data_IF_663182939921
#
_entry.id   IF_663182939921
#
_cell.length_a   1.000
_cell.length_b   1.000
_cell.length_c   1.000
_cell.angle_alpha   90.00
_cell.angle_beta   90.00
_cell.angle_gamma   90.00
#
_symmetry.space_group_name_H-M   'P 1'
#
loop_
_entity.id
_entity.type
_entity.pdbx_description
1 polymer ?
#
# COMPACT_ATOMS: atom_id res chain seq x y z
N UNK A 1 34.94 -33.67 17.26
CA UNK A 1 33.52 -34.47 16.22
C UNK A 1 32.54 -33.37 15.81
N UNK A 2 32.79 -32.59 14.68
CA UNK A 2 32.59 -33.54 13.45
C UNK A 2 30.71 -33.43 13.27
N UNK A 3 30.39 -32.08 12.50
CA UNK A 3 29.08 -32.03 11.37
C UNK A 3 28.13 -33.51 11.36
N UNK A 4 26.39 -32.77 11.18
CA UNK A 4 25.65 -32.84 10.37
C UNK A 4 24.41 -32.65 10.93
N UNK A 5 24.16 -30.94 10.19
CA UNK A 5 22.86 -30.64 9.92
C UNK A 5 22.67 -30.85 8.75
N UNK A 6 22.07 -31.70 7.82
CA UNK A 6 21.94 -31.76 6.41
C UNK A 6 21.37 -30.57 5.98
N UNK A 7 22.10 -29.98 5.28
CA UNK A 7 21.55 -29.13 4.11
C UNK A 7 21.09 -30.23 2.89
N UNK A 8 19.53 -29.85 3.00
CA UNK A 8 18.51 -29.81 1.39
C UNK A 8 17.70 -28.83 1.59
N UNK A 9 17.73 -27.79 1.68
CA UNK A 9 16.18 -27.37 0.66
C UNK A 9 17.00 -26.41 -0.30
N UNK A 10 16.30 -26.79 -1.37
CA UNK A 10 16.51 -25.79 -2.57
C UNK A 10 16.49 -24.42 -2.60
N UNK A 11 17.35 -23.45 -2.62
CA UNK A 11 17.74 -22.28 -2.74
C UNK A 11 17.39 -21.61 -4.56
N UNK A 12 16.05 -21.95 -4.72
CA UNK A 12 15.19 -21.81 -5.84
C UNK A 12 15.45 -19.71 -5.55
N UNK A 13 16.47 -19.30 -6.60
CA UNK A 13 17.08 -18.04 -7.05
C UNK A 13 16.10 -16.95 -7.18
N UNK A 14 15.49 -16.77 -5.97
CA UNK A 14 15.24 -15.12 -6.21
C UNK A 14 16.19 -14.15 -6.95
N UNK A 15 17.74 -14.40 -7.10
CA UNK A 15 18.55 -13.96 -7.77
C UNK A 15 17.94 -14.13 -9.37
N UNK A 16 17.63 -15.23 -9.64
CA UNK A 16 17.31 -14.85 -11.53
C UNK A 16 16.20 -13.43 -11.68
N UNK A 17 15.64 -13.07 -10.98
CA UNK A 17 15.16 -11.62 -11.51
C UNK A 17 15.35 -10.45 -11.36
N UNK A 18 16.87 -10.02 -11.10
CA UNK A 18 17.39 -9.07 -10.83
C UNK A 18 18.32 -8.84 -11.25
N UNK A 19 18.68 -9.68 -12.64
CA UNK A 19 20.12 -9.65 -13.52
C UNK A 19 19.39 -9.14 -15.03
N UNK A 20 18.00 -8.55 -14.89
CA UNK A 20 17.26 -8.98 -16.58
C UNK A 20 16.98 -7.25 -16.48
N UNK A 21 17.52 -6.72 -15.69
CA UNK A 21 17.34 -4.82 -15.54
C UNK A 21 18.38 -4.24 -16.20
N UNK A 22 19.43 -4.37 -16.31
CA UNK A 22 20.70 -3.17 -16.21
C UNK A 22 21.28 -3.69 -17.80
N UNK A 23 20.40 -4.66 -18.93
CA UNK A 23 20.82 -4.52 -20.04
C UNK A 23 20.17 -3.82 -20.85
N UNK A 24 18.65 -3.30 -20.48
CA UNK A 24 17.75 -2.48 -21.01
C UNK A 24 17.98 -1.37 -21.17
N UNK A 25 18.61 -1.01 -20.31
CA UNK A 25 19.08 0.92 -20.15
C UNK A 25 20.25 1.40 -21.64
N UNK A 26 20.97 0.35 -21.96
CA UNK A 26 21.91 1.14 -22.74
C UNK A 26 22.27 1.07 -24.00
N UNK A 27 21.20 0.47 -24.41
CA UNK A 27 21.32 0.29 -26.17
C UNK A 27 19.80 1.35 -26.96
N UNK A 28 19.38 2.72 -26.49
CA UNK A 28 18.52 2.88 -27.43
C UNK A 28 18.88 4.72 -27.86
N UNK A 29 20.36 4.71 -27.95
CA UNK A 29 20.90 6.43 -27.97
C UNK A 29 21.78 5.92 -29.36
N UNK A 30 21.51 5.31 -30.44
CA UNK A 30 22.34 5.94 -31.69
C UNK A 30 21.00 5.99 -32.95
N UNK A 31 20.98 7.04 -33.76
CA UNK A 31 20.46 7.10 -35.75
C UNK A 31 19.12 6.74 -35.64
N UNK A 32 17.68 7.44 -36.25
CA UNK A 32 17.90 7.24 -37.33
C UNK A 32 16.90 8.62 -37.44
N UNK A 33 17.37 9.64 -38.63
CA UNK A 33 16.28 10.92 -38.68
C UNK A 33 15.85 10.14 -39.86
N UNK A 34 14.07 9.49 -39.38
CA UNK A 34 13.67 9.07 -40.47
C UNK A 34 12.05 10.43 -40.44
N UNK A 35 11.56 10.52 -40.98
CA UNK A 35 10.59 11.43 -41.49
C UNK A 35 9.79 10.57 -41.31
N UNK A 36 9.39 10.42 -40.22
CA UNK A 36 7.87 9.67 -39.67
C UNK A 36 6.93 10.50 -39.32
N UNK A 37 5.56 10.77 -40.52
CA UNK A 37 4.46 11.52 -40.61
C UNK A 37 4.20 11.25 -38.80
N UNK A 38 4.10 12.28 -38.10
CA UNK A 38 3.38 12.81 -36.59
C UNK A 38 2.24 12.66 -37.02
N UNK A 39 1.47 11.63 -36.91
CA UNK A 39 0.27 11.48 -36.87
C UNK A 39 -0.16 12.94 -35.47
N UNK A 40 -0.89 14.04 -36.35
CA UNK A 40 -1.56 14.87 -35.20
C UNK A 40 -2.35 14.52 -34.35
N UNK A 41 -2.66 14.13 -33.07
CA UNK A 41 -3.79 13.66 -32.91
C UNK A 41 -4.77 14.53 -32.72
N UNK A 42 -6.00 14.40 -33.80
CA UNK A 42 -7.28 15.40 -33.89
C UNK A 42 -7.28 15.91 -32.69
N UNK A 43 -7.92 17.40 -32.51
CA UNK A 43 -8.42 17.87 -31.33
C UNK A 43 -9.64 16.90 -30.90
N UNK A 44 -10.03 16.28 -31.50
CA UNK A 44 -11.34 15.06 -31.47
C UNK A 44 -11.18 14.41 -30.79
N UNK A 45 -9.94 13.46 -30.72
CA UNK A 45 -9.50 12.57 -30.44
C UNK A 45 -9.05 12.92 -29.02
N UNK A 46 -8.46 13.90 -28.70
CA UNK A 46 -7.80 14.39 -27.64
C UNK A 46 -8.93 14.68 -26.24
N UNK A 47 -10.33 14.61 -26.66
CA UNK A 47 -11.82 15.42 -26.13
C UNK A 47 -12.01 14.11 -25.22
N UNK A 48 -11.85 12.77 -25.39
CA UNK A 48 -12.21 11.76 -25.31
C UNK A 48 -11.18 11.26 -24.01
N UNK A 49 -10.23 11.67 -24.02
CA UNK A 49 -9.31 11.19 -23.32
C UNK A 49 -9.17 11.86 -22.11
N UNK A 50 -9.98 13.17 -21.82
CA UNK A 50 -9.51 14.35 -21.23
C UNK A 50 -9.96 13.92 -19.75
N UNK A 51 -10.80 13.13 -19.04
CA UNK A 51 -11.39 12.76 -17.76
C UNK A 51 -11.57 11.44 -17.47
N UNK A 52 -10.28 10.45 -17.78
CA UNK A 52 -10.87 8.73 -17.30
C UNK A 52 -9.83 8.66 -16.36
N UNK A 53 -10.62 9.41 -15.28
CA UNK A 53 -10.26 8.38 -13.77
C UNK A 53 -11.32 7.54 -13.59
N UNK A 54 -10.81 6.35 -13.45
CA UNK A 54 -11.97 5.46 -13.37
C UNK A 54 -12.74 5.53 -12.04
N UNK A 55 -14.02 6.24 -12.50
CA UNK A 55 -14.36 6.25 -11.27
C UNK A 55 -15.19 5.42 -10.41
N UNK A 56 -15.08 4.21 -10.79
CA UNK A 56 -15.08 3.18 -9.77
C UNK A 56 -13.84 2.76 -8.67
N UNK A 57 -12.94 3.07 -9.29
CA UNK A 57 -12.15 2.67 -8.26
C UNK A 57 -11.74 3.85 -7.51
N UNK A 58 -11.86 5.24 -7.95
CA UNK A 58 -11.80 6.38 -6.65
C UNK A 58 -13.07 6.43 -6.21
N UNK A 59 -14.42 5.28 -6.54
CA UNK A 59 -15.55 5.52 -5.24
C UNK A 59 -15.02 4.27 -4.24
N UNK A 60 -14.60 3.04 -4.87
CA UNK A 60 -14.27 2.07 -3.80
C UNK A 60 -13.40 2.91 -2.92
N UNK A 61 -12.31 3.55 -3.47
CA UNK A 61 -10.75 3.86 -2.16
C UNK A 61 -11.37 5.13 -1.62
N UNK A 62 -12.13 5.78 -1.53
CA UNK A 62 -13.23 6.85 -1.05
C UNK A 62 -13.79 6.01 -0.03
N UNK A 63 -14.62 5.09 -0.54
CA UNK A 63 -15.65 4.10 1.06
C UNK A 63 -14.43 3.32 1.40
N UNK A 64 -12.96 2.76 1.23
CA UNK A 64 -12.20 2.39 1.89
C UNK A 64 -11.53 3.46 3.16
N UNK A 65 -11.32 4.38 2.46
CA UNK A 65 -11.05 5.44 3.42
C UNK A 65 -11.64 5.99 4.47
N UNK A 66 -13.25 5.89 3.95
CA UNK A 66 -14.51 6.77 5.38
C UNK A 66 -14.47 5.17 5.99
N UNK A 67 -14.36 3.95 5.86
CA UNK A 67 -14.29 2.60 6.20
C UNK A 67 -13.11 3.02 7.26
N UNK A 68 -11.99 2.98 6.70
CA UNK A 68 -10.99 3.43 8.10
C UNK A 68 -11.05 4.16 8.61
N UNK A 69 -11.37 5.16 8.58
CA UNK A 69 -11.73 6.73 9.04
C UNK A 69 -12.64 6.52 10.67
N UNK A 70 -13.66 5.78 9.87
CA UNK A 70 -14.67 5.15 11.25
C UNK A 70 -14.10 3.54 12.46
N UNK A 71 -13.66 3.17 11.63
CA UNK A 71 -12.65 2.06 12.14
C UNK A 71 -12.00 2.16 13.46
N UNK A 72 -12.20 1.61 14.46
CA UNK A 72 -11.00 2.01 15.52
C UNK A 72 -10.23 1.33 15.33
N UNK A 73 -10.54 0.12 14.48
CA UNK A 73 -9.10 -0.93 14.38
C UNK A 73 -8.68 -1.03 12.88
N UNK A 74 -7.80 -1.42 12.64
CA UNK A 74 -7.20 -1.33 11.54
C UNK A 74 -7.80 -2.41 10.50
N UNK A 75 -8.14 -2.31 9.50
CA UNK A 75 -9.09 -2.80 8.37
C UNK A 75 -7.84 -3.46 7.40
N UNK A 76 -7.95 -4.42 6.82
CA UNK A 76 -7.57 -4.82 5.41
C UNK A 76 -7.36 -4.24 4.57
N UNK A 77 -5.96 -4.85 3.96
CA UNK A 77 -5.21 -3.22 2.78
C UNK A 77 -5.89 -3.02 1.63
N UNK A 78 -6.17 -2.26 0.97
CA UNK A 78 -6.16 -2.26 -0.14
C UNK A 78 -5.60 -1.18 -1.18
N UNK A 79 -4.62 -1.33 -0.93
CA UNK A 79 -3.33 -0.38 -1.61
C UNK A 79 -3.30 -0.92 -3.13
N UNK A 80 -3.78 -1.68 -3.12
CA UNK A 80 -4.36 -2.23 -5.18
C UNK A 80 -4.84 -0.61 -5.36
N UNK A 81 -6.04 -0.37 -4.89
CA UNK A 81 -6.30 0.78 -5.32
C UNK A 81 -5.70 2.14 -5.21
N UNK A 82 -4.83 2.08 -4.30
CA UNK A 82 -4.16 3.48 -4.30
C UNK A 82 -2.81 3.15 -5.09
N UNK A 83 -2.71 2.04 -5.67
CA UNK A 83 -1.87 1.95 -7.04
C UNK A 83 -2.01 2.12 -8.19
N UNK A 84 -3.17 1.79 -8.05
CA UNK A 84 -4.22 2.01 -9.78
C UNK A 84 -4.45 3.59 -9.37
N UNK A 85 -4.63 4.26 -8.08
CA UNK A 85 -4.92 5.71 -8.28
C UNK A 85 -3.51 6.63 -8.43
N UNK A 86 -2.89 6.05 -8.16
CA UNK A 86 -0.97 6.86 -8.51
C UNK A 86 -1.06 6.79 -9.90
N UNK A 87 -1.20 5.56 -10.46
CA UNK A 87 -0.70 5.75 -12.19
C UNK A 87 -1.57 6.63 -12.96
N UNK A 88 -3.38 6.48 -12.36
CA UNK A 88 -4.14 7.53 -13.09
C UNK A 88 -3.02 9.23 -12.88
N UNK A 89 -3.14 9.68 -11.47
CA UNK A 89 -2.39 10.31 -11.09
C UNK A 89 -1.76 10.79 -11.80
N UNK A 90 -0.84 10.15 -12.34
CA UNK A 90 0.62 10.39 -13.77
C UNK A 90 0.56 10.21 -15.01
N UNK A 91 -0.93 9.82 -15.05
CA UNK A 91 -1.10 9.84 -16.15
C UNK A 91 -1.69 11.33 -16.73
N UNK A 92 -2.67 11.58 -16.06
CA UNK A 92 -3.05 13.18 -16.11
C UNK A 92 -1.98 14.34 -15.65
N UNK A 93 -1.01 14.15 -15.26
CA UNK A 93 -0.11 14.99 -14.98
C UNK A 93 0.82 15.17 -16.30
N UNK A 94 1.46 14.12 -16.78
CA UNK A 94 1.77 14.02 -18.55
C UNK A 94 0.92 14.25 -19.40
N UNK A 95 -0.41 14.45 -19.40
CA UNK A 95 -1.40 14.79 -20.08
C UNK A 95 -1.33 16.08 -20.46
N UNK A 96 -1.06 17.19 -18.67
CA UNK A 96 -1.52 18.22 -18.72
C UNK A 96 -0.26 18.46 -18.87
N UNK A 97 1.09 18.50 -19.06
CA UNK A 97 2.58 18.57 -19.37
C UNK A 97 2.32 19.30 -20.92
N UNK A 98 1.67 17.53 -21.69
CA UNK A 98 2.08 17.81 -22.85
C UNK A 98 0.98 18.87 -23.77
N UNK A 99 0.11 19.13 -22.74
CA UNK A 99 -1.34 20.24 -23.35
C UNK A 99 -0.91 21.49 -23.39
N UNK A 100 -0.61 22.34 -24.21
CA UNK A 100 -0.19 23.59 -24.88
C UNK A 100 -0.96 24.97 -24.75
N UNK A 101 -2.29 24.57 -24.70
CA UNK A 101 -3.44 25.45 -23.68
C UNK A 101 -3.38 25.52 -22.07
N UNK A 102 -2.35 25.48 -21.49
CA UNK A 102 -2.44 26.00 -19.95
C UNK A 102 -3.61 26.77 -19.10
N UNK A 103 -4.05 27.93 -20.34
CA UNK A 103 -5.26 28.65 -19.21
C UNK A 103 -6.58 27.92 -20.00
N UNK A 104 -6.46 26.73 -20.76
CA UNK A 104 -8.29 26.43 -20.64
C UNK A 104 -8.68 26.48 -19.54
N UNK A 105 -10.21 26.01 -19.29
CA UNK A 105 -10.85 25.65 -18.14
C UNK A 105 -10.56 24.29 -18.17
N UNK A 106 -10.33 23.56 -19.12
CA UNK A 106 -9.89 21.74 -19.27
C UNK A 106 -8.93 21.43 -18.11
N UNK A 107 -7.70 22.40 -18.44
CA UNK A 107 -6.50 22.29 -17.81
C UNK A 107 -6.72 22.20 -16.14
N UNK A 108 -8.05 23.85 -15.69
CA UNK A 108 -8.10 23.47 -14.60
C UNK A 108 -9.11 22.94 -13.97
N UNK A 109 -9.90 22.28 -14.69
CA UNK A 109 -10.52 20.70 -14.04
C UNK A 109 -9.48 19.83 -13.41
N UNK A 110 -8.60 19.61 -14.39
CA UNK A 110 -7.49 18.32 -14.15
C UNK A 110 -6.23 18.31 -12.85
N UNK A 111 -6.91 20.19 -12.93
CA UNK A 111 -5.52 20.59 -11.59
C UNK A 111 -6.36 20.34 -10.53
N UNK A 112 -7.45 20.65 -10.53
CA UNK A 112 -8.62 20.18 -9.38
C UNK A 112 -8.85 18.83 -8.96
N UNK A 113 -8.66 17.71 -9.91
CA UNK A 113 -8.68 16.46 -9.38
C UNK A 113 -7.58 16.05 -9.32
N UNK A 114 -6.22 16.32 -9.68
CA UNK A 114 -4.88 15.69 -9.07
C UNK A 114 -4.68 16.04 -7.77
N UNK A 115 -5.11 17.05 -7.30
CA UNK A 115 -5.44 17.44 -5.91
C UNK A 115 -6.22 17.24 -4.98
N UNK A 116 -7.56 16.23 -5.91
CA UNK A 116 -8.59 15.64 -4.68
C UNK A 116 -8.36 14.13 -4.61
N UNK A 117 -7.45 13.90 -5.95
CA UNK A 117 -6.86 12.57 -5.83
C UNK A 117 -5.84 12.16 -4.85
N UNK A 118 -4.66 13.40 -4.83
CA UNK A 118 -3.36 13.16 -4.42
C UNK A 118 -3.95 13.43 -2.56
N UNK A 119 -5.03 14.48 -2.40
CA UNK A 119 -5.60 14.48 -0.93
C UNK A 119 -6.09 13.35 -0.34
N UNK A 120 -7.01 12.28 -1.65
CA UNK A 120 -7.75 10.89 -0.87
C UNK A 120 -6.17 10.30 -0.71
N UNK A 121 -5.29 9.91 -1.82
CA UNK A 121 -4.19 8.86 -1.57
C UNK A 121 -3.62 8.98 0.15
N UNK A 122 -3.29 10.58 -0.28
CA UNK A 122 -2.34 10.96 1.07
C UNK A 122 -3.25 10.34 2.66
N UNK A 123 -4.44 10.76 2.72
CA UNK A 123 -5.26 10.64 3.68
C UNK A 123 -5.39 9.46 4.43
N UNK A 124 -5.85 8.22 3.19
CA UNK A 124 -6.13 7.15 3.70
C UNK A 124 -4.77 6.61 3.58
N UNK A 125 -3.24 6.88 3.29
CA UNK A 125 -2.38 6.40 3.69
C UNK A 125 -1.85 6.72 5.34
N UNK A 126 -2.34 8.23 5.32
CA UNK A 126 -1.77 8.26 6.89
C UNK A 126 -2.21 8.16 7.71
N UNK A 127 -3.58 7.76 7.99
CA UNK A 127 -4.50 7.19 8.90
C UNK A 127 -4.26 6.02 8.92
N UNK A 128 -3.95 5.54 7.90
CA UNK A 128 -3.55 3.59 8.41
C UNK A 128 -1.91 4.01 8.93
N UNK A 129 -0.98 4.34 8.39
CA UNK A 129 -0.07 4.66 9.15
C UNK A 129 0.24 5.04 10.58
N UNK A 130 -0.86 6.00 11.06
CA UNK A 130 -1.11 6.66 12.13
C UNK A 130 -1.68 5.41 13.17
N UNK A 131 -2.50 4.24 12.94
CA UNK A 131 -2.74 3.13 13.39
C UNK A 131 -1.79 2.18 13.75
N UNK A 132 -0.92 1.68 12.61
CA UNK A 132 0.50 1.09 12.94
C UNK A 132 1.01 1.58 13.79
N UNK A 133 0.97 2.75 13.85
CA UNK A 133 2.29 3.64 14.65
C UNK A 133 1.73 3.08 16.46
N UNK A 134 0.47 3.36 16.54
CA UNK A 134 -0.07 3.37 17.66
C UNK A 134 0.25 2.30 18.35
N UNK A 135 0.08 0.93 17.59
CA UNK A 135 0.66 -0.43 18.15
C UNK A 135 0.96 -1.13 17.15
N UNK A 136 2.76 -1.43 16.63
CA UNK A 136 3.18 -2.11 15.66
C UNK A 136 2.82 -3.38 15.98
N UNK A 137 3.30 -3.87 17.45
CA UNK A 137 3.67 -4.81 17.64
C UNK A 137 1.88 -5.57 17.40
N UNK A 138 0.87 -5.11 17.79
CA UNK A 138 -0.40 -5.67 17.68
C UNK A 138 -0.45 -6.09 16.01
N UNK A 139 -0.49 -4.72 15.62
CA UNK A 139 -0.44 -4.68 13.81
C UNK A 139 0.00 -6.07 13.73
N UNK A 140 1.50 -6.46 13.81
CA UNK A 140 1.78 -7.68 13.62
C UNK A 140 1.89 -9.08 14.11
N UNK A 141 0.88 -9.16 14.93
CA UNK A 141 0.32 -10.08 15.94
C UNK A 141 -0.90 -10.52 14.98
N UNK A 142 -1.62 -9.39 14.75
CA UNK A 142 -2.93 -10.10 14.19
C UNK A 142 -3.09 -9.77 12.62
N UNK A 143 -1.97 -9.60 12.10
CA UNK A 143 -1.56 -10.38 10.52
C UNK A 143 -1.12 -11.19 10.90
N UNK A 144 -0.10 -11.89 11.48
CA UNK A 144 -0.03 -13.43 11.24
C UNK A 144 -0.84 -13.85 11.69
N UNK A 145 -1.39 -13.81 12.71
CA UNK A 145 -2.57 -14.83 13.46
C UNK A 145 -4.07 -14.86 12.12
N UNK A 146 -4.28 -13.83 11.58
CA UNK A 146 -5.21 -14.06 10.18
C UNK A 146 -4.59 -14.94 8.82
N UNK A 147 -2.91 -14.62 8.95
CA UNK A 147 -2.50 -15.58 8.15
C UNK A 147 -2.70 -16.98 8.33
N UNK A 148 -2.48 -17.45 9.24
CA UNK A 148 -2.08 -18.50 10.13
C UNK A 148 -3.80 -19.68 10.12
N UNK A 149 -4.56 -18.43 10.15
CA UNK A 149 -6.10 -19.22 10.05
C UNK A 149 -6.46 -19.09 8.44
N UNK A 150 -6.49 -18.16 7.91
CA UNK A 150 -6.40 -18.22 6.72
C UNK A 150 -5.54 -19.76 5.91
N UNK A 151 -4.50 -19.99 6.12
CA UNK A 151 -3.73 -21.70 5.85
C UNK A 151 -4.33 -22.84 6.55
N UNK A 152 -4.89 -22.51 7.55
CA UNK A 152 -5.79 -23.41 8.33
C UNK A 152 -6.75 -23.72 7.27
N UNK A 153 -7.88 -22.83 7.12
CA UNK A 153 -8.83 -22.74 6.31
C UNK A 153 -8.76 -23.68 4.97
N UNK A 154 -7.79 -22.95 4.25
CA UNK A 154 -7.31 -23.62 3.21
C UNK A 154 -6.97 -25.14 2.98
N UNK A 155 -6.27 -25.22 4.09
CA UNK A 155 -5.49 -26.84 4.57
C UNK A 155 -7.16 -27.82 4.72
N UNK A 156 -8.10 -27.14 5.39
CA UNK A 156 -9.22 -27.61 5.16
C UNK A 156 -9.98 -28.36 3.87
N UNK A 157 -9.65 -27.51 2.87
CA UNK A 157 -10.69 -27.95 1.84
C UNK A 157 -11.47 -26.74 1.38
N UNK A 158 -11.05 -25.90 2.02
CA UNK A 158 -11.94 -24.62 1.90
C UNK A 158 -10.74 -23.52 0.97
N UNK A 159 -11.37 -23.11 -0.67
CA UNK A 159 -10.35 -22.91 -1.86
C UNK A 159 -9.94 -21.28 -1.66
N UNK A 160 -10.86 -20.39 -0.65
CA UNK A 160 -10.73 -19.21 -1.12
C UNK A 160 -9.72 -18.92 0.06
N UNK A 161 -8.67 -18.92 -0.62
CA UNK A 161 -7.16 -17.98 0.23
C UNK A 161 -7.55 -16.64 -0.66
N UNK A 162 -8.19 -16.07 -0.33
CA UNK A 162 -8.57 -14.14 -0.68
C UNK A 162 -7.23 -13.48 0.07
N UNK A 163 -6.85 -12.33 -0.80
CA UNK A 163 -6.68 -11.26 -0.56
C UNK A 163 -7.11 -10.74 1.00
N UNK A 164 -7.97 -10.88 1.17
CA UNK A 164 -8.88 -10.49 2.26
C UNK A 164 -8.14 -11.13 3.84
N UNK A 165 -7.35 -12.10 3.78
CA UNK A 165 -6.76 -12.63 4.80
C UNK A 165 -5.61 -11.61 5.33
N UNK A 166 -5.22 -10.77 4.29
CA UNK A 166 -4.13 -9.79 4.37
C UNK A 166 -4.56 -9.02 5.11
N UNK A 167 -3.85 -8.38 6.51
CA UNK A 167 -3.93 -7.27 6.88
C UNK A 167 -3.15 -6.03 6.54
N UNK A 168 -2.11 -5.87 6.69
CA UNK A 168 -0.92 -5.08 6.32
C UNK A 168 -0.68 -5.82 5.03
N UNK A 169 0.05 -4.58 4.25
CA UNK A 169 0.52 -5.35 2.76
C UNK A 169 2.32 -4.98 3.43
N UNK A 170 3.18 -5.63 1.81
CA UNK A 170 4.42 -5.88 2.23
C UNK A 170 5.20 -4.50 2.63
N UNK A 171 4.85 -3.37 2.29
CA UNK A 171 5.44 -1.78 2.37
C UNK A 171 5.20 -1.48 3.78
N UNK A 172 3.89 -1.85 4.69
CA UNK A 172 3.61 -1.35 6.04
C UNK A 172 4.13 -2.49 7.07
N UNK A 173 4.33 -3.48 6.65
CA UNK A 173 4.94 -4.69 7.28
C UNK A 173 6.62 -4.57 7.57
N UNK A 174 7.13 -4.05 6.55
CA UNK A 174 8.52 -3.90 6.13
C UNK A 174 8.63 -2.46 7.76
N UNK A 175 7.96 -1.51 7.18
CA UNK A 175 7.37 -0.27 8.12
C UNK A 175 7.24 -0.58 9.73
N UNK A 176 6.33 -1.38 10.01
CA UNK A 176 5.99 -2.02 11.37
C UNK A 176 7.20 -2.49 12.35
N UNK A 177 7.66 -3.49 11.33
CA UNK A 177 9.28 -4.13 11.57
C UNK A 177 10.04 -2.94 11.95
N UNK A 178 10.74 -2.11 11.39
CA UNK A 178 11.41 -0.99 11.28
C UNK A 178 10.99 -0.37 12.25
N UNK A 179 9.91 0.39 12.91
CA UNK A 179 9.75 0.99 13.58
C UNK A 179 9.82 0.53 15.15
N UNK A 180 9.16 -1.17 15.30
CA UNK A 180 9.50 -1.70 16.30
C UNK A 180 11.19 -1.83 16.87
N UNK A 181 11.99 -1.94 15.72
CA UNK A 181 13.37 -2.55 15.93
C UNK A 181 14.07 -1.05 16.39
N UNK A 182 13.39 0.18 15.71
CA UNK A 182 14.49 1.56 16.32
C UNK A 182 13.68 1.57 17.51
N UNK A 183 12.74 1.81 17.97
CA UNK A 183 11.82 1.91 19.04
C UNK A 183 13.11 0.96 19.93
N UNK A 184 13.03 -0.15 19.53
CA UNK A 184 13.87 -0.96 20.25
C UNK A 184 15.28 -0.38 20.94
N UNK A 185 15.83 -0.05 20.06
CA UNK A 185 17.60 0.38 19.59
C UNK A 185 17.19 2.04 20.43
N UNK A 186 16.14 2.82 20.37
CA UNK A 186 16.29 3.67 20.95
C UNK A 186 15.94 3.57 22.70
N UNK A 187 15.33 2.87 22.85
CA UNK A 187 14.88 2.44 24.47
C UNK A 187 16.08 1.99 24.75
N UNK A 188 17.14 0.92 24.31
CA UNK A 188 18.16 0.32 24.57
C UNK A 188 19.34 1.06 25.53
N UNK A 189 19.26 2.21 24.33
CA UNK A 189 20.22 3.34 24.33
C UNK A 189 20.02 4.29 25.06
N UNK A 190 18.67 4.66 25.55
CA UNK A 190 17.80 5.70 26.27
C UNK A 190 18.13 5.02 27.84
N UNK A 191 17.72 4.06 28.26
CA UNK A 191 17.60 3.63 29.66
C UNK A 191 17.57 2.17 29.99
N UNK A 192 17.44 1.33 29.06
CA UNK A 192 17.26 0.09 29.35
C UNK A 192 18.89 -0.90 29.80
N UNK A 193 19.82 -0.35 28.88
CA UNK A 193 20.95 -0.41 29.83
C UNK A 193 21.47 -0.50 31.02
N UNK A 194 20.67 0.69 31.72
CA UNK A 194 20.84 1.07 33.12
C UNK A 194 19.55 0.02 33.89
N UNK A 195 18.57 -0.54 33.59
CA UNK A 195 17.74 -1.20 34.13
C UNK A 195 18.05 -2.66 34.34
N UNK A 196 17.96 -3.36 35.61
CA UNK A 196 18.46 -4.55 35.68
C UNK A 196 17.57 -5.63 34.94
N UNK A 197 18.79 -6.61 34.33
CA UNK A 197 17.76 -7.82 33.55
C UNK A 197 16.23 -8.27 33.63
N UNK A 198 15.75 -8.35 34.63
CA UNK A 198 14.78 -8.77 34.95
C UNK A 198 13.38 -7.91 34.90
N UNK A 199 13.62 -6.50 34.46
CA UNK A 199 12.76 -5.27 33.95
C UNK A 199 12.98 -4.81 32.78
N UNK A 200 13.94 -5.87 32.05
CA UNK A 200 14.53 -5.16 30.41
C UNK A 200 12.83 -5.63 29.79
N UNK A 201 11.52 -5.71 29.88
CA UNK A 201 10.72 -5.52 29.11
C UNK A 201 10.35 -4.16 28.26
N UNK A 202 10.00 -4.30 26.73
CA UNK A 202 9.63 -3.58 25.95
C UNK A 202 8.11 -3.34 26.46
N UNK A 203 7.58 -2.19 26.54
CA UNK A 203 6.79 -1.29 26.79
C UNK A 203 5.58 -1.71 25.28
N UNK A 204 5.19 -3.42 25.50
CA UNK A 204 4.14 -3.70 24.34
C UNK A 204 2.77 -3.00 24.92
N UNK A 205 2.36 -1.74 24.20
CA UNK A 205 1.15 -1.12 24.49
C UNK A 205 0.06 -2.30 24.18
N UNK A 206 -0.60 -2.54 25.27
CA UNK A 206 -1.76 -3.78 25.37
C UNK A 206 -2.73 -2.62 25.59
N UNK A 207 -2.90 -2.69 24.08
CA UNK A 207 -4.68 -1.74 24.08
C UNK A 207 -5.43 -2.97 25.04
N UNK A 208 -5.56 -1.86 26.12
CA UNK A 208 -7.18 -2.14 27.27
C UNK A 208 -8.30 -2.09 26.54
N UNK A 209 -8.92 -2.68 26.93
CA UNK A 209 -10.84 -3.18 26.27
C UNK A 209 -11.36 -2.08 26.36
N UNK A 210 -10.87 -1.08 25.99
CA UNK A 210 -11.70 0.67 25.41
C UNK A 210 -11.37 0.62 24.20
N UNK A 211 -10.76 -0.14 23.48
CA UNK A 211 -10.91 0.17 22.01
C UNK A 211 -11.98 -0.84 21.25
N UNK A 212 -11.99 -1.96 21.86
CA UNK A 212 -12.72 -2.73 21.38
C UNK A 212 -14.48 -2.46 21.72
N UNK A 213 -14.69 -1.51 22.85
CA UNK A 213 -16.15 -1.13 23.02
C UNK A 213 -16.41 0.08 22.36
N UNK A 214 -16.04 0.52 21.37
CA UNK A 214 -16.25 1.91 20.40
C UNK A 214 -17.13 1.54 19.02
N UNK A 215 -18.07 2.73 19.87
CA UNK A 215 -19.41 2.36 19.06
C UNK A 215 -19.39 2.99 17.25
N UNK A 216 -19.19 2.83 16.47
CA UNK A 216 -19.61 3.32 14.80
C UNK A 216 -20.95 3.30 14.42
N UNK A 217 -20.59 4.44 13.36
CA UNK A 217 -22.23 4.65 12.60
C UNK A 217 -22.26 3.54 11.54
N UNK A 218 -23.44 2.36 11.10
CA UNK A 218 -22.75 1.59 9.66
C UNK A 218 -24.36 2.33 9.12
N UNK A 219 -23.77 2.06 7.92
CA UNK A 219 -24.45 2.15 6.69
C UNK A 219 -25.04 0.83 6.03
N UNK A 220 -26.38 0.14 6.04
CA UNK A 220 -26.44 -0.93 5.78
C UNK A 220 -26.90 -0.77 4.45
N UNK A 221 -26.02 -1.31 3.63
CA UNK A 221 -26.38 -1.43 1.83
C UNK A 221 -27.40 -2.62 1.69
N UNK A 222 -27.34 -3.71 2.46
CA UNK A 222 -28.28 -4.98 1.79
C UNK A 222 -28.90 -5.71 2.69
N UNK A 223 -30.37 -5.49 2.84
CA UNK A 223 -30.75 -6.69 3.92
C UNK A 223 -30.86 -8.10 3.46
N UNK A 224 -30.37 -8.91 4.49
CA UNK A 224 -30.05 -10.38 4.27
C UNK A 224 -29.41 -10.73 3.31
N UNK A 225 -28.09 -11.71 3.60
CA UNK A 225 -27.54 -12.79 2.68
C UNK A 225 -27.42 -13.57 3.77
#
# INVERSE_FOLDING_TARGET
MSNEFDENIPSTSSAAFLQNNDVIENNVLESDEGEGSEEYLTPADARGLFLNVDLLVLKELTQAFLNESASPKLLPEKLDLVDKMLLQKNLIERIMERNPNKKSLACSLHKMELCRIEYLINSYLRLRLQKIEQNPAQSLQDHSERLKNALAKYKAGNVDFSLQAELLDVRELKFAQKLLQTNSTLFEDSFLKQIPASMKWLPIVSNNSETDSTRVFIEVLKDGV
#
